data_IF_840093072779
#
_entry.id   IF_840093072779
#
_cell.length_a   1.000
_cell.length_b   1.000
_cell.length_c   1.000
_cell.angle_alpha   90.00
_cell.angle_beta   90.00
_cell.angle_gamma   90.00
#
_symmetry.space_group_name_H-M   'P 1'
#
loop_
_entity.id
_entity.type
_entity.pdbx_description
1 polymer ?
#
# COMPACT_ATOMS: atom_id res chain seq x y z
N UNK A 1 -1.02 -11.35 -5.81
CA UNK A 1 -2.52 -11.88 -5.02
C UNK A 1 -3.77 -11.54 -5.70
N UNK A 2 -4.76 -12.56 -5.34
CA UNK A 2 -6.04 -12.44 -6.83
C UNK A 2 -6.87 -11.57 -5.68
N UNK A 3 -6.97 -11.60 -4.66
CA UNK A 3 -7.88 -10.83 -3.80
C UNK A 3 -7.51 -9.88 -2.48
N UNK A 4 -8.23 -8.79 -2.19
CA UNK A 4 -7.74 -8.13 -1.49
C UNK A 4 -8.85 -7.62 -0.20
N UNK A 5 -8.21 -7.37 0.93
CA UNK A 5 -9.24 -7.27 2.36
C UNK A 5 -9.78 -5.46 2.37
N UNK A 6 -11.12 -5.02 2.09
CA UNK A 6 -10.91 -3.38 2.35
C UNK A 6 -10.98 -3.53 4.02
N UNK A 7 -11.17 -4.10 4.60
CA UNK A 7 -11.49 -3.70 6.27
C UNK A 7 -9.68 -3.90 6.51
N UNK A 8 -9.19 -4.78 5.92
CA UNK A 8 -7.72 -4.69 6.32
C UNK A 8 -6.91 -3.35 5.64
N UNK A 9 -7.63 -3.24 4.28
CA UNK A 9 -6.75 -1.84 4.16
C UNK A 9 -7.32 -0.50 4.54
N UNK A 10 -8.68 -0.70 5.38
CA UNK A 10 -9.35 1.06 6.14
C UNK A 10 -8.36 0.76 7.67
N UNK A 11 -8.25 -0.14 8.07
CA UNK A 11 -7.31 0.02 9.73
C UNK A 11 -5.68 0.39 9.19
N UNK A 12 -5.30 -0.35 7.90
CA UNK A 12 -3.54 0.60 7.72
C UNK A 12 -4.04 1.89 7.01
N UNK A 13 -5.13 2.78 6.97
CA UNK A 13 -5.20 3.82 6.48
C UNK A 13 -5.29 4.87 8.17
N UNK A 14 -5.82 4.43 8.90
CA UNK A 14 -6.23 4.54 10.02
C UNK A 14 -5.20 4.98 10.90
N UNK A 15 -4.97 3.87 11.35
CA UNK A 15 -3.42 3.39 11.77
C UNK A 15 -2.18 4.35 11.61
N UNK A 16 -2.25 4.34 10.58
CA UNK A 16 -1.34 5.57 9.66
C UNK A 16 -1.70 7.09 10.13
N UNK A 17 -2.70 7.07 10.21
CA UNK A 17 -3.29 8.53 10.78
C UNK A 17 -3.02 9.13 12.02
N UNK A 18 -3.76 7.89 13.18
CA UNK A 18 -3.35 8.22 14.10
C UNK A 18 -2.35 8.53 14.64
N UNK A 19 -2.61 9.62 15.44
CA UNK A 19 -1.37 9.94 16.39
C UNK A 19 -0.83 9.52 17.37
N UNK A 20 -1.16 8.17 17.77
CA UNK A 20 -0.64 7.76 19.28
C UNK A 20 0.34 6.75 19.01
N UNK A 21 1.04 6.44 17.56
CA UNK A 21 2.00 5.68 17.20
C UNK A 21 3.12 6.49 16.38
N UNK A 22 2.94 7.59 15.77
CA UNK A 22 3.70 8.82 15.05
C UNK A 22 4.44 9.36 15.47
N UNK A 23 4.71 9.96 17.09
CA UNK A 23 5.27 10.68 17.62
C UNK A 23 6.93 10.50 17.75
N UNK A 24 6.56 8.94 17.77
CA UNK A 24 8.26 8.50 17.27
C UNK A 24 8.95 9.13 16.00
N UNK A 25 8.31 8.71 14.86
CA UNK A 25 8.31 9.53 13.27
C UNK A 25 8.75 10.93 13.36
N UNK A 26 7.52 11.56 14.43
CA UNK A 26 7.77 13.01 14.34
C UNK A 26 9.31 13.70 14.57
N UNK A 27 9.54 13.14 16.11
CA UNK A 27 10.98 13.18 16.94
C UNK A 27 11.83 13.01 15.99
N UNK A 28 11.95 11.62 15.34
CA UNK A 28 13.39 11.29 14.43
C UNK A 28 13.38 11.81 13.01
N UNK A 29 12.35 12.04 12.18
CA UNK A 29 12.00 12.42 11.08
C UNK A 29 11.69 14.08 10.75
N UNK A 30 11.14 14.57 11.86
CA UNK A 30 10.14 15.90 11.90
C UNK A 30 9.38 16.40 11.19
N UNK A 31 8.78 15.32 9.75
CA UNK A 31 7.84 14.93 9.57
C UNK A 31 6.82 13.76 9.57
N UNK A 32 5.50 13.79 9.50
CA UNK A 32 4.67 12.53 9.42
C UNK A 32 4.75 12.35 7.96
N UNK A 33 4.48 10.92 8.03
CA UNK A 33 4.91 10.01 6.47
C UNK A 33 3.48 10.28 5.74
N UNK A 34 3.85 9.86 4.66
CA UNK A 34 2.58 10.46 3.96
C UNK A 34 1.99 9.00 3.81
N UNK A 35 0.69 8.98 4.44
CA UNK A 35 -0.53 8.21 4.38
C UNK A 35 -1.50 8.12 3.23
N UNK A 36 -1.18 8.67 2.19
CA UNK A 36 -2.03 8.89 1.16
C UNK A 36 -2.08 7.87 0.19
N UNK A 37 -1.06 7.20 0.25
CA UNK A 37 -0.86 5.39 -0.19
C UNK A 37 -1.84 4.23 0.50
N UNK A 38 -2.10 4.45 1.88
CA UNK A 38 -3.08 3.33 2.29
C UNK A 38 -4.53 3.59 2.18
N UNK A 39 -4.67 4.95 2.33
CA UNK A 39 -5.80 5.93 1.54
C UNK A 39 -6.49 5.33 -0.12
N UNK A 40 -5.55 5.80 -0.73
CA UNK A 40 -5.98 4.95 -2.18
C UNK A 40 -5.94 3.63 -2.44
N UNK A 41 -5.50 2.77 -1.33
CA UNK A 41 -5.60 1.60 -1.41
C UNK A 41 -6.79 1.09 -0.93
N UNK A 42 -7.71 1.81 -0.13
CA UNK A 42 -8.98 1.76 0.98
C UNK A 42 -9.98 2.29 -0.25
N UNK A 43 -9.55 3.47 -1.23
CA UNK A 43 -10.67 3.98 -2.28
C UNK A 43 -11.03 2.69 -3.57
N UNK A 44 -9.86 2.46 -4.17
CA UNK A 44 -9.42 1.51 -4.88
C UNK A 44 -10.68 0.35 -4.24
N UNK A 45 -10.11 -0.46 -3.19
CA UNK A 45 -11.24 -1.50 -2.60
C UNK A 45 -12.45 -1.58 -2.71
N UNK A 46 -12.80 0.09 -2.17
CA UNK A 46 -14.44 0.37 -2.53
C UNK A 46 -14.46 0.65 -3.80
N UNK A 47 -14.13 0.99 -4.64
CA UNK A 47 -14.21 0.68 -6.16
C UNK A 47 -14.49 0.01 -6.94
N UNK A 48 -13.62 -1.59 -5.90
CA UNK A 48 -13.95 -2.85 -6.66
C UNK A 48 -15.47 -3.80 -6.55
N UNK A 49 -16.27 -3.42 -5.61
CA UNK A 49 -17.70 -3.52 -5.29
C UNK A 49 -17.90 -3.20 -6.59
N UNK A 50 -17.87 -2.66 -7.62
CA UNK A 50 -18.77 -2.19 -9.07
C UNK A 50 -18.52 -3.30 -10.02
N UNK A 51 -17.40 -3.72 -9.63
CA UNK A 51 -16.73 -4.58 -10.99
C UNK A 51 -17.38 -6.26 -10.41
N UNK A 52 -17.35 -7.30 -12.12
CA UNK A 52 -17.17 -8.27 -12.12
C UNK A 52 -16.23 -9.34 -10.60
N UNK A 53 -16.60 -10.82 -10.67
CA UNK A 53 -15.62 -11.25 -10.16
C UNK A 53 -14.37 -11.52 -10.32
N UNK A 54 -14.42 -11.59 -12.25
CA UNK A 54 -13.62 -12.02 -12.79
C UNK A 54 -12.42 -10.27 -13.08
N UNK A 55 -13.26 -9.34 -13.24
CA UNK A 55 -12.93 -8.25 -13.49
C UNK A 55 -11.89 -7.57 -12.18
N UNK A 56 -12.72 -7.95 -10.76
CA UNK A 56 -12.11 -7.79 -9.52
C UNK A 56 -10.77 -8.48 -9.59
N UNK A 57 -10.72 -9.44 -9.71
CA UNK A 57 -9.25 -10.40 -9.54
C UNK A 57 -8.40 -9.48 -10.24
N UNK A 58 -8.73 -9.15 -11.79
CA UNK A 58 -7.24 -9.09 -12.30
C UNK A 58 -6.75 -7.81 -12.43
N UNK A 59 -8.33 -6.74 -11.92
CA UNK A 59 -7.48 -5.02 -11.22
C UNK A 59 -6.65 -5.13 -10.10
N UNK A 60 -7.12 -6.32 -8.83
CA UNK A 60 -6.36 -6.74 -8.06
C UNK A 60 -5.00 -7.00 -8.74
N UNK A 61 -4.91 -7.68 -9.41
CA UNK A 61 -3.71 -8.36 -9.67
C UNK A 61 -2.82 -7.36 -10.56
N UNK A 62 -3.17 -6.40 -11.17
CA UNK A 62 -2.64 -5.02 -12.09
C UNK A 62 -1.98 -4.17 -11.19
N UNK A 63 -3.03 -3.46 -9.81
CA UNK A 63 -2.71 -2.73 -8.62
C UNK A 63 -1.07 -3.43 -8.22
N UNK A 64 -1.33 -4.66 -7.40
CA UNK A 64 0.26 -5.21 -7.06
C UNK A 64 1.05 -4.92 -7.90
N UNK A 65 1.20 -5.41 -9.02
CA UNK A 65 2.45 -5.84 -10.33
C UNK A 65 2.28 -3.93 -10.57
N UNK A 66 1.70 -3.13 -9.98
CA UNK A 66 2.27 -1.47 -10.39
C UNK A 66 3.44 -1.08 -9.32
N UNK A 67 2.70 -1.76 -8.23
CA UNK A 67 3.64 -1.43 -6.82
C UNK A 67 4.74 -2.19 -6.85
N UNK A 68 4.41 -3.60 -7.44
CA UNK A 68 5.88 -4.20 -7.62
C UNK A 68 6.82 -3.67 -8.12
N UNK A 69 6.57 -2.79 -9.32
CA UNK A 69 7.20 -1.66 -10.43
C UNK A 69 7.87 -1.06 -9.82
N UNK A 70 7.39 -0.02 -9.51
CA UNK A 70 7.29 1.45 -8.28
C UNK A 70 8.58 0.89 -7.04
N UNK A 71 8.63 -0.24 -6.28
CA UNK A 71 9.41 -0.60 -5.75
C UNK A 71 10.68 -0.68 -6.31
N UNK A 72 11.00 -1.65 -7.34
CA UNK A 72 12.15 -1.95 -8.46
C UNK A 72 12.28 -0.80 -8.83
N UNK A 73 11.64 0.11 -9.19
CA UNK A 73 12.44 0.82 -9.75
C UNK A 73 13.18 2.39 -8.97
N UNK A 74 12.77 2.23 -7.49
CA UNK A 74 13.35 2.55 -5.95
C UNK A 74 14.93 1.96 -6.17
N UNK A 75 15.67 2.55 -5.38
CA UNK A 75 16.65 1.59 -4.72
C UNK A 75 16.39 1.02 -3.33
N UNK A 76 16.43 -0.06 -3.73
CA UNK A 76 15.90 -1.35 -3.43
C UNK A 76 17.15 -2.55 -3.06
N UNK A 77 16.84 -2.65 -1.46
CA UNK A 77 18.12 -3.99 -1.21
C UNK A 77 18.38 -4.89 -1.85
N UNK A 78 17.46 -5.02 -2.80
CA UNK A 78 17.94 -6.40 -3.74
C UNK A 78 19.19 -5.90 -4.51
N UNK A 79 19.17 -4.28 -4.67
CA UNK A 79 20.21 -3.27 -5.07
C UNK A 79 22.05 -4.32 -4.67
N UNK A 80 21.89 -4.39 -3.43
CA UNK A 80 22.92 -4.43 -2.33
C UNK A 80 23.69 -6.21 -2.77
N UNK A 81 22.64 -6.72 -3.06
CA UNK A 81 23.14 -8.24 -2.93
C UNK A 81 23.13 -8.97 -4.15
N UNK A 82 24.47 -8.43 -4.98
CA UNK A 82 24.49 -9.86 -5.76
C UNK A 82 24.29 -11.19 -5.27
N UNK A 83 23.74 -12.13 -6.18
CA UNK A 83 23.34 -13.32 -6.62
C UNK A 83 24.94 -13.59 -6.83
N UNK A 84 25.62 -14.74 -5.80
CA UNK A 84 26.64 -15.34 -5.68
C UNK A 84 26.27 -16.87 -6.63
#
# INVERSE_FOLDING_TARGET
PTTMSCRAAFDSAFYCTSLGGHFNDIYRYGSLRSCSEHWADWRFCMSLKSYSSEAQANAVQDLYREKERKMKEKPNSENVWRKR
#
